data_IF_199496727333
#
_entry.id   IF_199496727333
#
_cell.length_a   1.000
_cell.length_b   1.000
_cell.length_c   1.000
_cell.angle_alpha   90.00
_cell.angle_beta   90.00
_cell.angle_gamma   90.00
#
_symmetry.space_group_name_H-M   'P 1'
#
loop_
_entity.id
_entity.type
_entity.pdbx_description
1 polymer ?
#
# COMPACT_ATOMS: atom_id res chain seq x y z
N UNK A 1 2.28 8.27 4.88
CA UNK A 1 1.47 8.75 3.62
C UNK A 1 2.39 9.86 2.96
N UNK A 2 3.27 10.83 3.68
CA UNK A 2 4.01 11.70 3.07
C UNK A 2 5.49 11.21 2.70
N UNK A 3 6.24 10.41 3.18
CA UNK A 3 7.45 9.78 2.83
C UNK A 3 7.33 8.87 1.66
N UNK A 4 5.79 7.92 1.37
CA UNK A 4 5.80 7.12 0.62
C UNK A 4 4.76 7.51 -1.19
N UNK A 5 4.30 8.62 -0.52
CA UNK A 5 3.69 9.98 -1.86
C UNK A 5 4.64 10.51 -2.67
N UNK A 6 6.11 10.93 -1.44
CA UNK A 6 7.30 11.45 -1.90
C UNK A 6 7.75 10.47 -3.02
N UNK A 7 7.88 9.56 -2.34
CA UNK A 7 8.87 8.43 -3.44
C UNK A 7 8.48 7.68 -4.33
N UNK A 8 6.91 7.73 -4.45
CA UNK A 8 5.65 7.30 -5.88
C UNK A 8 5.37 8.18 -6.69
N UNK A 9 5.06 9.38 -6.38
CA UNK A 9 4.64 10.55 -6.81
C UNK A 9 5.66 11.59 -6.97
N UNK A 10 6.43 11.76 -6.30
CA UNK A 10 7.55 13.29 -6.13
C UNK A 10 6.43 14.13 -5.95
N UNK A 11 5.72 13.73 -5.07
CA UNK A 11 5.44 14.82 -3.97
C UNK A 11 4.67 14.40 -2.96
N UNK A 12 4.72 14.98 -1.47
CA UNK A 12 4.52 14.85 0.03
C UNK A 12 2.82 15.28 -0.21
N UNK A 13 2.04 14.34 0.46
CA UNK A 13 0.52 15.10 0.96
C UNK A 13 0.94 15.93 2.14
N UNK A 14 2.13 16.25 2.37
CA UNK A 14 1.74 17.38 3.61
C UNK A 14 0.42 16.81 4.73
N UNK A 15 0.67 15.76 5.20
CA UNK A 15 -0.01 15.34 6.10
C UNK A 15 0.69 15.85 7.60
N UNK A 16 1.94 15.93 7.53
CA UNK A 16 2.77 15.94 8.62
C UNK A 16 2.81 17.47 8.89
N UNK A 17 2.51 18.35 7.89
CA UNK A 17 2.73 19.58 8.10
C UNK A 17 1.02 20.40 8.86
N UNK A 18 0.09 19.51 7.78
CA UNK A 18 -1.29 20.49 8.19
C UNK A 18 -1.47 19.58 9.89
N UNK A 19 -0.82 18.51 10.51
CA UNK A 19 -1.04 18.09 11.50
C UNK A 19 -2.41 17.16 11.03
N UNK A 20 -3.00 16.75 9.88
CA UNK A 20 -4.22 15.87 9.50
C UNK A 20 -4.04 15.00 8.45
N UNK A 21 -4.03 14.10 7.96
CA UNK A 21 -4.59 13.30 6.84
C UNK A 21 -4.98 14.49 5.58
N UNK A 22 -4.63 14.21 4.31
CA UNK A 22 -5.32 14.91 2.89
C UNK A 22 -6.53 14.20 2.74
N UNK A 23 -7.59 15.02 2.40
CA UNK A 23 -8.67 14.08 1.72
C UNK A 23 -8.62 13.04 1.29
N UNK A 24 -8.25 13.01 0.06
CA UNK A 24 -7.81 11.45 -0.37
C UNK A 24 -7.28 10.48 0.40
N UNK A 25 -6.46 10.69 1.26
CA UNK A 25 -6.05 9.84 2.04
C UNK A 25 -7.22 9.32 3.15
N UNK A 26 -7.51 10.35 3.83
CA UNK A 26 -8.93 9.83 4.44
C UNK A 26 -9.98 8.98 3.94
N UNK A 27 -10.05 9.01 2.56
CA UNK A 27 -10.73 7.99 1.66
C UNK A 27 -10.17 6.68 1.34
N UNK A 28 -9.33 6.74 1.47
CA UNK A 28 -7.62 5.24 1.04
C UNK A 28 -8.56 4.60 1.98
N UNK A 29 -8.66 5.01 3.49
CA UNK A 29 -8.71 3.55 4.49
C UNK A 29 -9.72 3.26 4.61
N UNK A 30 -10.69 4.00 4.31
CA UNK A 30 -12.07 3.48 4.14
C UNK A 30 -12.40 2.57 2.72
N UNK A 31 -11.60 2.89 1.50
CA UNK A 31 -11.33 1.98 0.44
C UNK A 31 -10.92 1.24 1.11
N UNK A 32 -9.89 0.50 1.66
CA UNK A 32 -9.39 -0.46 2.11
C UNK A 32 -10.02 -1.72 2.85
N UNK A 33 -10.70 -1.08 3.58
CA UNK A 33 -11.78 -1.94 4.87
C UNK A 33 -12.88 -1.98 3.88
N UNK A 34 -13.32 -1.42 3.06
CA UNK A 34 -14.57 -1.89 1.99
C UNK A 34 -13.94 -2.75 1.08
N UNK A 35 -13.04 -2.67 0.57
CA UNK A 35 -12.16 -3.73 0.12
C UNK A 35 -12.38 -4.87 0.77
N UNK A 36 -11.77 -5.39 1.90
CA UNK A 36 -11.48 -6.30 2.64
C UNK A 36 -12.46 -6.87 3.00
N UNK A 37 -14.22 -6.15 2.91
CA UNK A 37 -15.27 -6.81 2.99
C UNK A 37 -15.94 -7.40 1.54
N UNK A 38 -15.61 -6.69 0.88
CA UNK A 38 -16.13 -7.14 -0.68
C UNK A 38 -15.25 -8.11 -1.07
N UNK A 39 -13.87 -8.63 -0.92
CA UNK A 39 -13.27 -9.88 -0.71
C UNK A 39 -13.97 -11.28 0.01
N UNK A 40 -15.12 -10.92 0.95
CA UNK A 40 -15.16 -12.13 1.45
C UNK A 40 -16.42 -12.56 0.63
N UNK A 41 -17.09 -12.20 0.06
CA UNK A 41 -18.37 -12.89 -1.00
C UNK A 41 -17.71 -13.72 -2.07
N UNK A 42 -16.41 -13.25 -2.51
CA UNK A 42 -15.83 -14.09 -3.77
C UNK A 42 -15.88 -15.57 -3.71
N UNK A 43 -16.35 -15.78 -2.58
CA UNK A 43 -15.77 -17.38 -2.28
C UNK A 43 -17.20 -18.05 -2.27
N UNK A 44 -18.49 -17.36 -2.65
CA UNK A 44 -19.57 -17.64 -3.19
C UNK A 44 -20.00 -17.08 -3.85
N UNK A 45 -19.78 -17.33 -5.39
CA UNK A 45 -20.47 -16.94 -6.57
C UNK A 45 -21.62 -16.32 -6.60
N UNK A 46 -22.96 -17.15 -6.17
CA UNK A 46 -24.29 -16.32 -6.04
C UNK A 46 -24.43 -15.44 -5.53
N UNK A 47 -23.57 -15.18 -3.74
CA UNK A 47 -23.84 -14.02 -3.17
C UNK A 47 -22.88 -12.84 -3.60
N UNK A 48 -21.72 -13.21 -4.25
CA UNK A 48 -21.04 -11.99 -4.89
C UNK A 48 -21.91 -11.44 -5.86
N UNK A 49 -22.36 -12.65 -6.69
CA UNK A 49 -23.32 -11.54 -7.67
C UNK A 49 -24.71 -10.80 -7.09
N UNK A 50 -25.22 -11.43 -6.19
CA UNK A 50 -26.56 -10.58 -5.30
C UNK A 50 -25.95 -9.49 -4.90
N UNK A 51 -24.86 -8.91 -3.97
CA UNK A 51 -24.36 -8.30 -3.30
C UNK A 51 -23.49 -6.92 -4.48
N UNK A 52 -23.11 -7.87 -5.59
CA UNK A 52 -22.93 -6.41 -6.98
C UNK A 52 -24.14 -5.85 -7.80
N UNK A 53 -25.29 -6.69 -7.80
CA UNK A 53 -26.74 -6.08 -7.94
C UNK A 53 -27.16 -5.02 -7.08
N UNK A 54 -26.90 -5.16 -5.88
CA UNK A 54 -27.51 -4.14 -5.01
C UNK A 54 -26.37 -2.99 -4.74
N UNK A 55 -25.19 -3.18 -5.07
CA UNK A 55 -24.15 -2.49 -4.75
C UNK A 55 -24.53 -0.97 -5.24
N UNK A 56 -24.03 0.51 -4.18
CA UNK A 56 -24.75 0.97 -4.54
C UNK A 56 -24.24 2.23 -5.34
N UNK A 57 -24.33 3.05 -6.66
CA UNK A 57 -23.96 3.95 -7.49
C UNK A 57 -22.53 5.12 -6.56
N UNK A 58 -23.50 5.46 -5.45
CA UNK A 58 -22.91 6.05 -4.94
C UNK A 58 -21.17 5.77 -4.36
N UNK A 59 -20.98 3.87 -4.14
CA UNK A 59 -19.88 3.49 -3.77
C UNK A 59 -18.99 3.21 -4.80
N UNK A 60 -19.57 2.79 -5.67
CA UNK A 60 -18.85 2.86 -7.42
C UNK A 60 -17.99 3.78 -7.67
N UNK A 61 -18.82 5.29 -7.53
CA UNK A 61 -18.12 6.60 -7.79
C UNK A 61 -17.30 6.97 -6.92
N UNK A 62 -17.58 6.75 -5.59
CA UNK A 62 -16.33 7.12 -4.80
C UNK A 62 -14.68 6.09 -4.61
N UNK A 63 -15.30 4.63 -5.63
CA UNK A 63 -13.85 4.23 -6.22
C UNK A 63 -13.43 4.66 -7.22
N UNK A 64 -13.78 5.02 -8.20
CA UNK A 64 -13.70 5.45 -9.30
C UNK A 64 -13.02 7.32 -8.80
N UNK A 65 -13.45 7.50 -8.25
CA UNK A 65 -13.10 9.31 -7.65
C UNK A 65 -11.70 9.29 -7.13
N UNK A 66 -11.40 7.97 -6.26
CA UNK A 66 -10.67 7.73 -5.32
C UNK A 66 -9.07 6.67 -6.20
N UNK A 67 -9.27 6.12 -7.47
CA UNK A 67 -8.66 5.94 -8.04
C UNK A 67 -8.49 6.91 -9.03
N UNK A 68 -9.76 7.82 -9.60
CA UNK A 68 -9.07 8.74 -10.47
C UNK A 68 -7.86 9.62 -10.30
N UNK A 69 -7.79 10.00 -8.90
CA UNK A 69 -6.81 11.08 -8.18
C UNK A 69 -5.38 10.39 -8.24
N UNK A 70 -5.39 9.16 -7.63
CA UNK A 70 -4.15 8.24 -8.06
C UNK A 70 -3.56 8.56 -9.32
N UNK A 71 -4.35 8.42 -10.08
CA UNK A 71 -3.79 8.24 -11.43
C UNK A 71 -3.59 9.50 -12.20
N UNK A 72 -4.54 10.62 -11.72
CA UNK A 72 -3.89 12.11 -12.26
C UNK A 72 -2.68 12.26 -11.31
N UNK A 73 -1.94 11.56 -10.35
CA UNK A 73 -0.72 12.28 -9.37
C UNK A 73 0.53 11.62 -9.87
N UNK A 74 0.11 10.12 -10.57
CA UNK A 74 0.99 9.46 -10.94
C UNK A 74 0.96 9.93 -12.63
N UNK A 75 0.49 10.01 -13.79
CA UNK A 75 0.28 10.80 -14.87
C UNK A 75 1.46 11.82 -14.72
N UNK A 76 0.68 12.58 -14.02
CA UNK A 76 1.51 14.25 -13.98
C UNK A 76 3.18 13.82 -13.06
N UNK A 77 3.19 12.81 -12.71
CA UNK A 77 4.64 12.15 -12.61
C UNK A 77 5.33 11.80 -13.25
N UNK A 78 4.97 11.26 -14.45
CA UNK A 78 5.36 10.55 -15.74
C UNK A 78 5.60 11.71 -16.67
N UNK A 79 5.12 12.36 -17.02
CA UNK A 79 5.39 13.61 -18.17
C UNK A 79 5.92 14.73 -17.62
N UNK A 80 6.23 14.66 -16.30
CA UNK A 80 7.64 15.96 -15.78
C UNK A 80 8.68 15.22 -16.36
N UNK A 81 9.19 14.47 -16.53
CA UNK A 81 10.01 13.55 -16.89
C UNK A 81 11.45 13.78 -16.14
N UNK A 82 11.00 14.34 -14.83
CA UNK A 82 12.19 14.17 -14.47
C UNK A 82 13.15 13.55 -13.24
N UNK A 83 14.20 13.92 -13.38
CA UNK A 83 15.40 12.84 -12.54
C UNK A 83 15.68 12.88 -11.21
N UNK A 84 14.49 12.69 -10.84
CA UNK A 84 14.44 13.31 -8.77
C UNK A 84 14.69 11.51 -8.96
N UNK A 85 15.75 11.47 -7.89
CA UNK A 85 15.90 10.19 -7.16
C UNK A 85 14.44 9.65 -6.22
N UNK A 86 13.39 9.04 -6.67
CA UNK A 86 12.36 8.43 -6.34
C UNK A 86 12.35 6.94 -7.21
N UNK A 87 11.16 6.55 -6.36
CA UNK A 87 10.70 5.15 -7.42
C UNK A 87 10.36 4.77 -8.73
N UNK A 88 9.98 6.39 -9.29
CA UNK A 88 9.70 6.11 -10.84
C UNK A 88 10.93 6.40 -11.43
N UNK A 89 11.47 7.22 -11.15
CA UNK A 89 12.77 7.47 -11.99
C UNK A 89 13.85 6.07 -12.52
N UNK A 90 14.02 5.10 -11.82
CA UNK A 90 14.55 4.24 -12.27
C UNK A 90 13.95 3.56 -12.92
N UNK A 91 12.41 3.03 -12.91
CA UNK A 91 11.74 2.64 -14.05
C UNK A 91 11.55 3.22 -14.97
N UNK A 92 11.24 4.49 -15.21
CA UNK A 92 11.13 5.38 -16.50
C UNK A 92 12.23 4.94 -17.45
N UNK A 93 13.75 5.38 -16.65
CA UNK A 93 15.13 5.11 -17.55
C UNK A 93 15.00 3.88 -18.37
N UNK A 94 14.63 2.42 -17.95
CA UNK A 94 14.64 1.61 -18.43
C UNK A 94 13.12 1.84 -19.60
N UNK A 95 12.11 2.25 -19.46
CA UNK A 95 11.09 2.54 -20.56
C UNK A 95 10.27 3.47 -20.96
N UNK A 96 11.43 4.00 -21.81
CA UNK A 96 11.49 5.49 -22.18
C UNK A 96 10.49 5.32 -23.07
N UNK A 97 9.90 4.81 -24.05
CA UNK A 97 9.21 4.11 -25.33
C UNK A 97 8.12 4.33 -24.75
N UNK A 98 7.42 3.41 -23.55
CA UNK A 98 6.47 2.49 -23.24
C UNK A 98 6.92 1.24 -23.99
N UNK A 99 7.36 1.02 -24.14
CA UNK A 99 7.66 -0.24 -24.84
C UNK A 99 7.65 -1.92 -24.05
N UNK A 100 8.44 -1.89 -22.72
CA UNK A 100 8.49 -2.84 -21.51
C UNK A 100 7.03 -2.81 -20.86
N UNK A 101 7.07 -1.46 -20.23
CA UNK A 101 5.67 -1.63 -19.64
C UNK A 101 4.63 -0.19 -20.24
N UNK A 102 3.57 -0.58 -20.55
CA UNK A 102 2.43 0.48 -20.86
C UNK A 102 2.63 1.41 -19.63
N UNK A 103 2.19 2.54 -20.38
CA UNK A 103 1.64 3.79 -19.01
C UNK A 103 0.85 3.33 -18.26
N UNK A 104 -0.74 2.58 -18.80
CA UNK A 104 -1.78 1.98 -17.98
C UNK A 104 -0.88 1.06 -16.83
N UNK A 105 0.22 0.54 -17.11
CA UNK A 105 0.37 -0.69 -16.26
C UNK A 105 1.56 -0.01 -15.40
N UNK A 106 2.25 1.44 -15.43
CA UNK A 106 2.82 1.82 -14.45
C UNK A 106 1.89 2.53 -13.70
N UNK A 107 1.15 3.31 -14.33
CA UNK A 107 -0.29 3.80 -13.04
C UNK A 107 -0.40 2.90 -12.58
N UNK A 108 -1.23 1.57 -12.60
CA UNK A 108 -1.52 0.61 -11.40
C UNK A 108 -0.68 0.15 -10.22
N UNK A 109 0.53 -0.33 -10.89
CA UNK A 109 1.84 -0.19 -10.19
C UNK A 109 2.02 0.64 -9.15
N UNK A 110 1.71 1.89 -9.26
CA UNK A 110 2.02 2.69 -8.52
C UNK A 110 0.91 3.17 -7.48
N UNK A 111 -0.56 3.09 -8.17
CA UNK A 111 -1.40 2.77 -7.44
C UNK A 111 -1.12 1.62 -6.17
N UNK A 112 -1.03 0.49 -6.48
CA UNK A 112 -0.62 -0.57 -5.82
C UNK A 112 0.61 0.25 -4.84
N UNK A 113 1.84 0.63 -5.50
CA UNK A 113 2.67 0.84 -4.55
C UNK A 113 2.53 1.43 -2.98
N UNK A 114 1.53 3.12 -3.34
CA UNK A 114 0.99 3.60 -2.41
C UNK A 114 0.63 2.95 -1.31
N UNK A 115 -0.45 2.02 -1.57
CA UNK A 115 -1.33 1.75 -0.74
C UNK A 115 -0.38 0.50 0.04
N UNK A 116 0.00 -0.30 -0.58
CA UNK A 116 0.95 -1.36 -0.42
C UNK A 116 2.24 -0.40 1.00
N UNK A 117 2.72 0.48 0.44
CA UNK A 117 3.35 0.89 1.19
C UNK A 117 3.59 2.03 2.50
N UNK A 118 2.18 2.09 2.00
CA UNK A 118 1.72 2.96 3.20
C UNK A 118 1.48 2.60 5.06
N UNK A 119 -0.01 1.97 4.77
CA UNK A 119 -0.87 1.54 5.94
C UNK A 119 0.35 0.30 6.55
N UNK A 120 0.94 -0.60 5.74
CA UNK A 120 1.28 -1.50 5.57
C UNK A 120 3.09 -1.58 6.94
N UNK A 121 3.28 -0.42 6.46
CA UNK A 121 4.54 0.02 7.56
C UNK A 121 4.12 0.77 8.35
N UNK A 122 3.23 1.39 8.21
CA UNK A 122 2.70 2.60 9.37
C UNK A 122 2.09 1.08 10.63
N UNK A 123 1.11 0.25 10.13
CA UNK A 123 0.75 -0.49 11.42
C UNK A 123 2.35 -1.68 11.81
N UNK A 124 3.40 -1.60 10.90
CA UNK A 124 4.70 -2.72 11.33
C UNK A 124 4.92 -1.47 12.78
N UNK A 125 5.30 -0.32 12.24
CA UNK A 125 5.74 0.73 13.01
C UNK A 125 5.37 0.95 14.40
N UNK A 126 4.05 0.94 14.33
CA UNK A 126 3.07 0.87 15.41
C UNK A 126 2.90 -0.11 16.48
N UNK A 127 3.34 -1.62 15.37
CA UNK A 127 3.57 -2.37 16.78
C UNK A 127 4.39 -2.63 17.23
N UNK A 128 5.57 -2.42 16.17
CA UNK A 128 7.15 -2.52 17.12
C UNK A 128 7.49 -1.50 18.32
N UNK A 129 6.45 -0.01 18.14
CA UNK A 129 6.59 0.80 19.08
C UNK A 129 5.71 0.28 20.35
N UNK A 130 4.40 0.27 19.97
CA UNK A 130 3.98 -0.25 21.06
C UNK A 130 4.32 -1.65 22.04
N UNK A 131 5.22 -2.62 21.21
CA UNK A 131 5.85 -3.29 21.97
C UNK A 131 7.45 -3.13 22.60
N UNK A 132 7.68 -2.06 22.26
CA UNK A 132 9.06 -2.05 22.50
C UNK A 132 8.48 -0.43 23.97
N UNK A 133 7.78 0.09 23.77
CA UNK A 133 7.42 0.52 25.37
C UNK A 133 6.83 0.02 26.55
N UNK A 134 6.93 -1.44 26.39
CA UNK A 134 6.50 -1.76 27.41
C UNK A 134 7.66 -1.93 28.39
N UNK A 135 6.76 -1.98 29.94
CA UNK A 135 7.67 -1.86 30.69
C UNK A 135 8.62 -3.81 31.15
N UNK A 136 7.84 -4.48 30.13
CA UNK A 136 8.55 -5.66 29.93
C UNK A 136 9.80 -5.71 29.35
N UNK A 137 9.98 -5.04 28.26
CA UNK A 137 10.82 -4.68 27.54
C UNK A 137 11.54 -3.37 26.80
N UNK A 138 12.00 -3.27 28.41
CA UNK A 138 12.85 -2.12 28.64
C UNK A 138 14.14 -1.99 28.19
N UNK A 139 14.38 -3.29 28.26
CA UNK A 139 16.08 -3.81 27.70
C UNK A 139 16.36 -3.78 26.35
N UNK A 140 15.09 -4.21 26.09
CA UNK A 140 15.01 -4.27 24.13
C UNK A 140 14.87 -3.29 23.80
N UNK A 141 14.24 -2.09 24.15
CA UNK A 141 14.24 -0.56 23.92
C UNK A 141 15.80 -0.15 24.29
N UNK A 142 16.00 -0.56 25.15
CA UNK A 142 17.76 0.32 25.66
C UNK A 142 18.62 -0.23 24.38
N UNK A 143 18.73 -1.12 23.63
CA UNK A 143 19.27 -2.07 23.46
C UNK A 143 19.12 -1.82 21.97
N UNK A 144 18.13 -1.11 21.48
CA UNK A 144 17.57 -0.73 20.15
C UNK A 144 17.61 0.31 19.87
N UNK A 145 17.86 1.56 20.87
CA UNK A 145 18.52 3.03 21.09
C UNK A 145 19.70 2.62 20.81
N UNK A 146 20.59 1.73 21.56
CA UNK A 146 21.97 1.79 21.46
C UNK A 146 22.31 1.58 19.74
N UNK A 147 21.59 0.50 19.13
CA UNK A 147 22.17 -0.64 18.23
C UNK A 147 21.03 -0.09 16.64
N UNK A 148 20.90 1.21 16.80
CA UNK A 148 19.69 1.92 16.10
C UNK A 148 19.13 0.64 14.60
N UNK A 149 19.94 -0.21 14.26
CA UNK A 149 19.84 -0.88 12.78
C UNK A 149 19.33 -2.26 12.65
N UNK A 150 19.30 -2.69 14.18
CA UNK A 150 18.66 -4.12 14.15
C UNK A 150 17.48 -5.00 13.61
N UNK A 151 18.32 -5.74 12.22
CA UNK A 151 17.14 -6.29 11.66
C UNK A 151 15.70 -6.66 12.18
N UNK A 152 17.15 -7.69 13.74
CA UNK A 152 16.00 -8.58 14.60
C UNK A 152 14.69 -7.65 14.78
N UNK A 153 14.80 -6.81 15.21
CA UNK A 153 13.62 -6.08 15.66
C UNK A 153 12.65 -5.85 14.88
N UNK A 154 12.88 -5.63 13.72
CA UNK A 154 11.85 -5.61 12.39
C UNK A 154 11.17 -6.75 12.24
N UNK A 155 12.40 -7.77 12.50
CA UNK A 155 11.80 -9.31 11.87
C UNK A 155 10.61 -9.59 13.31
N UNK A 156 10.81 -9.27 14.38
CA UNK A 156 10.35 -10.10 15.81
C UNK A 156 8.81 -8.83 15.39
N UNK A 157 9.16 -7.76 15.07
CA UNK A 157 8.13 -6.87 14.79
C UNK A 157 6.82 -7.60 14.13
N UNK A 158 7.36 -7.70 12.80
CA UNK A 158 6.21 -7.88 11.68
C UNK A 158 5.92 -9.65 12.34
N UNK A 159 6.24 -10.40 13.04
CA UNK A 159 5.90 -11.76 13.54
C UNK A 159 4.95 -11.54 14.67
N UNK A 160 5.29 -10.22 15.33
CA UNK A 160 4.07 -10.08 16.15
C UNK A 160 3.03 -9.13 15.58
N UNK A 161 3.21 -8.26 15.07
CA UNK A 161 2.09 -7.73 14.12
C UNK A 161 2.43 -7.66 12.81
N UNK A 162 1.93 -8.80 12.54
CA UNK A 162 1.66 -8.81 11.17
C UNK A 162 0.68 -8.27 10.27
N UNK A 163 1.33 -7.08 9.50
CA UNK A 163 0.30 -6.00 8.91
C UNK A 163 -0.62 -6.85 7.58
N UNK A 164 0.08 -7.76 7.34
CA UNK A 164 -0.98 -8.52 6.30
C UNK A 164 -1.18 -10.21 6.71
N UNK A 165 -2.28 -10.00 7.80
CA UNK A 165 -2.17 -11.58 8.46
C UNK A 165 -2.92 -12.37 7.49
N UNK A 166 -3.88 -11.93 6.70
CA UNK A 166 -4.47 -12.89 5.54
C UNK A 166 -3.64 -13.58 4.56
N UNK A 167 -2.44 -13.40 4.61
CA UNK A 167 -1.49 -13.58 3.36
C UNK A 167 -2.15 -13.12 1.80
N UNK A 168 -1.55 -13.95 0.59
CA UNK A 168 -1.76 -13.73 -0.21
C UNK A 168 -2.83 -14.92 -1.16
N UNK A 169 -3.90 -14.56 -1.70
CA UNK A 169 -4.43 -16.23 -1.91
C UNK A 169 -3.69 -16.57 -3.29
N UNK A 170 -3.80 -17.48 -3.26
CA UNK A 170 -2.63 -18.20 -4.41
C UNK A 170 -3.96 -19.01 -5.40
N UNK A 171 -3.88 -19.34 -6.87
CA UNK A 171 -4.86 -20.18 -7.69
C UNK A 171 -3.67 -20.80 -8.11
N UNK A 172 -4.20 -22.66 -8.08
CA UNK A 172 -3.32 -23.45 -8.43
C UNK A 172 -3.69 -23.42 -9.98
N UNK A 173 -2.66 -23.60 -11.19
CA UNK A 173 -2.99 -23.82 -11.63
C UNK A 173 -3.44 -25.18 -13.02
N UNK A 174 -4.33 -25.15 -14.30
CA UNK A 174 -4.48 -25.99 -14.20
C UNK A 174 -3.54 -27.72 -14.94
N UNK A 175 -3.97 -28.19 -14.08
CA UNK A 175 -2.56 -29.75 -14.13
C UNK A 175 -1.65 -29.81 -12.64
N UNK A 176 -1.71 -28.80 -11.66
CA UNK A 176 -0.84 -28.20 -10.54
C UNK A 176 0.26 -27.91 -10.87
N UNK A 177 1.32 -27.61 -9.74
CA UNK A 177 2.44 -27.46 -9.57
C UNK A 177 3.72 -28.09 -8.86
N UNK A 178 4.40 -28.39 -8.86
CA UNK A 178 5.49 -29.00 -8.00
C UNK A 178 6.52 -28.09 -7.56
N UNK A 179 6.33 -27.34 -6.01
CA UNK A 179 7.08 -26.96 -5.53
C UNK A 179 8.34 -27.50 -5.32
N UNK A 180 9.95 -26.29 -6.41
CA UNK A 180 11.04 -27.24 -6.17
C UNK A 180 12.10 -26.60 -4.90
#
# INVERSE_FOLDING_TARGET
MDVISDLAFGESFGCLERGDYHEWVHTLFAFLKYMSLAAAPRYYPTVEFILKMFMPKSVMEGQRKHMAYAREKITRRIDLKSERPDFMTPFMKNNVNFESVSREEIVETFNFVIIGGSETTATAMTGIFNHLTRKENKHVLEMSTREIRDKFIINEGLRMCNPVPGGLPRVVPAGGDTLA
#
